data_IF_112740866243
#
_entry.id   IF_112740866243
#
_cell.length_a   1.000
_cell.length_b   1.000
_cell.length_c   1.000
_cell.angle_alpha   90.00
_cell.angle_beta   90.00
_cell.angle_gamma   90.00
#
_symmetry.space_group_name_H-M   'P 1'
#
loop_
_entity.id
_entity.type
_entity.pdbx_description
1 polymer ?
#
# COMPACT_ATOMS: atom_id res chain seq x y z
N UNK A 1 -35.01 -32.88 -11.58
CA UNK A 1 -34.83 -31.70 -10.59
C UNK A 1 -32.95 -31.81 -10.28
N UNK A 2 -31.96 -31.47 -10.74
CA UNK A 2 -30.84 -30.91 -10.43
C UNK A 2 -30.21 -29.60 -9.87
N UNK A 3 -29.64 -29.43 -8.66
CA UNK A 3 -29.10 -28.41 -8.16
C UNK A 3 -28.26 -27.47 -8.99
N UNK A 4 -28.69 -26.75 -9.42
CA UNK A 4 -27.88 -25.44 -9.42
C UNK A 4 -26.79 -25.46 -8.73
N UNK A 5 -25.94 -25.79 -8.85
CA UNK A 5 -24.17 -25.87 -7.81
C UNK A 5 -23.82 -24.20 -8.02
N UNK A 6 -24.80 -23.37 -6.74
CA UNK A 6 -23.54 -22.18 -7.04
C UNK A 6 -22.05 -22.59 -6.47
N UNK A 7 -21.30 -21.73 -7.51
CA UNK A 7 -20.26 -21.82 -7.24
C UNK A 7 -20.37 -21.08 -6.20
N UNK A 8 -18.62 -22.10 -4.94
CA UNK A 8 -18.44 -20.85 -3.51
C UNK A 8 -18.72 -20.11 -4.33
N UNK A 9 -18.74 -19.07 -3.46
CA UNK A 9 -17.77 -17.64 -3.70
C UNK A 9 -16.76 -17.02 -2.69
N UNK A 10 -16.41 -18.04 -1.58
CA UNK A 10 -15.26 -17.17 -0.65
C UNK A 10 -14.06 -17.65 -0.91
N UNK A 11 -13.74 -18.32 -1.97
CA UNK A 11 -12.18 -17.99 -2.53
C UNK A 11 -12.00 -16.44 -2.84
N UNK A 12 -12.99 -16.16 -3.34
CA UNK A 12 -13.33 -14.53 -4.06
C UNK A 12 -12.62 -13.88 -2.96
N UNK A 13 -13.64 -13.78 -1.41
CA UNK A 13 -13.43 -13.05 -0.41
C UNK A 13 -11.81 -13.69 0.59
N UNK A 14 -11.60 -14.41 0.39
CA UNK A 14 -10.33 -14.67 0.65
C UNK A 14 -9.12 -13.98 -0.34
N UNK A 15 -9.16 -14.36 -1.80
CA UNK A 15 -8.17 -13.58 -2.42
C UNK A 15 -8.22 -11.63 -2.18
N UNK A 16 -9.73 -11.61 -2.10
CA UNK A 16 -9.59 -9.85 -1.54
C UNK A 16 -9.46 -9.61 -0.01
N UNK A 17 -8.93 -9.94 0.77
CA UNK A 17 -8.74 -10.33 1.79
C UNK A 17 -7.25 -10.41 1.77
N UNK A 18 -6.85 -11.22 1.59
CA UNK A 18 -5.39 -11.38 1.68
C UNK A 18 -4.51 -10.09 0.89
N UNK A 19 -5.02 -9.55 -0.69
CA UNK A 19 -4.42 -8.86 -1.14
C UNK A 19 -4.53 -7.45 -0.48
N UNK A 20 -5.91 -7.78 0.30
CA UNK A 20 -5.95 -6.13 1.14
C UNK A 20 -5.51 -6.15 2.52
N UNK A 21 -5.01 -7.06 2.96
CA UNK A 21 -3.72 -7.61 4.05
C UNK A 21 -2.40 -6.83 3.59
N UNK A 22 -2.08 -7.72 2.66
CA UNK A 22 -0.95 -7.65 1.88
C UNK A 22 -0.86 -6.06 1.38
N UNK A 23 -1.30 -5.70 0.72
CA UNK A 23 -1.08 -4.01 0.86
C UNK A 23 -1.26 -3.05 1.36
N UNK A 24 -2.39 -3.63 1.99
CA UNK A 24 -2.56 -2.71 3.80
C UNK A 24 -1.60 -2.10 4.33
N UNK A 25 -0.88 -3.57 4.97
CA UNK A 25 0.40 -3.77 5.76
C UNK A 25 1.84 -2.87 4.98
N UNK A 26 1.96 -2.80 3.39
CA UNK A 26 2.84 -2.74 2.65
C UNK A 26 2.92 -0.76 3.11
N UNK A 27 1.78 -0.50 2.87
CA UNK A 27 0.91 0.99 2.82
C UNK A 27 1.27 1.93 3.91
N UNK A 28 0.95 1.08 5.20
CA UNK A 28 1.47 1.44 6.34
C UNK A 28 2.79 1.49 6.73
N UNK A 29 3.36 0.42 5.98
CA UNK A 29 4.91 0.11 6.68
C UNK A 29 5.50 1.65 6.09
N UNK A 30 4.81 1.91 4.89
CA UNK A 30 5.99 2.85 4.07
C UNK A 30 5.61 3.91 4.64
N UNK A 31 4.72 4.10 4.40
CA UNK A 31 4.28 5.35 5.72
C UNK A 31 4.50 5.51 7.14
N UNK A 32 4.72 4.85 7.96
CA UNK A 32 5.29 4.75 9.50
C UNK A 32 7.00 5.04 8.75
N UNK A 33 7.52 4.22 8.05
CA UNK A 33 9.34 4.38 7.56
C UNK A 33 9.60 5.81 7.68
N UNK A 34 8.57 6.74 6.79
CA UNK A 34 8.92 8.13 6.10
C UNK A 34 8.47 8.89 7.50
N UNK A 35 7.49 8.24 8.51
CA UNK A 35 7.14 9.07 9.46
C UNK A 35 8.89 9.35 10.40
N UNK A 36 9.30 8.14 10.58
CA UNK A 36 10.49 7.38 11.48
C UNK A 36 11.20 8.40 11.23
N UNK A 37 11.70 8.47 9.25
CA UNK A 37 12.82 9.14 8.72
C UNK A 37 12.73 10.42 9.08
N UNK A 38 11.59 11.44 9.03
CA UNK A 38 11.42 12.83 9.32
C UNK A 38 11.46 12.88 10.79
N UNK A 39 10.95 12.14 11.81
CA UNK A 39 11.36 12.22 13.04
C UNK A 39 13.02 12.23 13.62
N UNK A 40 13.33 11.42 12.52
CA UNK A 40 15.07 11.14 12.99
C UNK A 40 16.08 12.31 12.23
N UNK A 41 15.39 12.72 10.95
CA UNK A 41 16.09 14.10 10.36
C UNK A 41 15.95 15.14 11.48
N UNK A 42 14.69 15.64 11.76
CA UNK A 42 14.42 16.67 12.89
C UNK A 42 15.32 16.64 13.96
N UNK A 43 15.30 15.32 14.35
CA UNK A 43 16.28 15.16 15.83
C UNK A 43 17.40 14.72 15.42
N UNK A 44 18.29 15.27 14.42
CA UNK A 44 19.59 15.11 14.04
C UNK A 44 19.74 16.77 13.70
N UNK A 45 18.80 17.84 13.16
CA UNK A 45 18.76 19.04 13.26
C UNK A 45 18.81 19.50 14.67
N UNK A 46 17.88 19.35 14.93
CA UNK A 46 17.47 20.09 16.69
C UNK A 46 18.97 19.07 17.68
N UNK A 47 19.68 17.97 17.78
CA UNK A 47 20.82 18.21 18.19
C UNK A 47 22.08 18.74 17.56
N UNK A 48 22.01 19.31 16.26
CA UNK A 48 23.02 19.63 15.86
C UNK A 48 23.17 21.55 16.02
N UNK A 49 21.96 21.93 16.32
CA UNK A 49 21.41 23.52 16.46
C UNK A 49 21.77 23.45 17.88
N UNK A 50 21.78 22.66 19.05
CA UNK A 50 21.95 22.97 20.50
C UNK A 50 23.72 22.48 20.54
N UNK A 51 24.17 21.56 19.78
CA UNK A 51 26.03 21.14 19.84
C UNK A 51 26.54 22.53 19.13
N UNK A 52 26.23 23.15 18.32
CA UNK A 52 26.66 24.27 18.01
C UNK A 52 26.34 25.27 18.97
N UNK A 53 25.36 25.98 19.34
CA UNK A 53 25.58 26.99 20.66
C UNK A 53 25.89 26.64 21.75
N UNK A 54 26.01 25.28 22.16
CA UNK A 54 26.81 24.43 23.19
C UNK A 54 28.97 25.02 22.86
N UNK A 55 28.99 25.06 21.93
CA UNK A 55 30.31 25.27 21.61
C UNK A 55 30.71 26.82 20.95
N UNK A 56 29.47 27.42 20.50
CA UNK A 56 29.33 28.55 20.65
C UNK A 56 29.64 29.33 22.19
N UNK A 57 28.75 29.40 22.98
CA UNK A 57 29.08 29.47 24.52
C UNK A 57 30.57 29.31 25.03
N UNK A 58 31.09 28.21 24.39
CA UNK A 58 32.61 28.01 25.20
C UNK A 58 33.39 28.93 24.14
N UNK A 59 32.99 28.97 23.08
CA UNK A 59 34.27 29.89 22.20
C UNK A 59 33.94 31.52 22.67
N UNK A 60 33.04 31.70 22.94
CA UNK A 60 32.40 33.56 23.52
C UNK A 60 33.73 33.44 25.13
N UNK A 61 33.14 31.85 25.95
CA UNK A 61 33.85 32.19 26.87
C UNK A 61 35.56 31.94 27.15
N UNK A 62 35.97 31.51 26.20
CA UNK A 62 37.73 31.22 25.66
C UNK A 62 37.92 32.97 25.55
N UNK A 63 37.26 33.36 24.22
CA UNK A 63 37.36 35.08 23.80
C UNK A 63 37.62 35.59 25.06
N UNK A 64 36.79 36.16 26.21
CA UNK A 64 36.81 36.51 27.32
C UNK A 64 37.98 36.50 28.13
N UNK A 65 38.53 34.81 28.06
CA UNK A 65 39.73 34.67 29.23
C UNK A 65 41.08 35.55 28.01
N UNK A 66 40.99 35.15 27.00
CA UNK A 66 41.81 36.10 26.43
C UNK A 66 41.99 37.68 26.12
N UNK A 67 41.03 38.51 26.46
CA UNK A 67 40.64 39.61 26.79
C UNK A 67 41.10 40.50 27.38
N UNK A 68 41.05 39.52 28.57
CA UNK A 68 42.01 40.15 30.08
C UNK A 68 41.60 41.52 30.14
N UNK A 69 39.88 41.73 31.16
CA UNK A 69 39.39 43.19 31.02
C UNK A 69 40.30 43.56 31.93
N UNK A 70 41.15 45.63 31.78
CA UNK A 70 42.00 46.27 32.41
C UNK A 70 40.97 47.07 33.07
N UNK A 71 39.69 47.10 33.02
CA UNK A 71 38.68 47.92 33.91
C UNK A 71 37.29 47.32 34.02
N UNK A 72 36.20 47.39 35.28
CA UNK A 72 35.59 46.30 35.36
C UNK A 72 33.84 47.24 34.79
N UNK A 73 33.79 48.51 34.59
CA UNK A 73 32.72 49.24 33.90
C UNK A 73 32.53 49.10 32.27
N UNK A 74 33.92 49.02 31.79
CA UNK A 74 33.27 49.42 30.24
C UNK A 74 33.87 47.82 29.30
N UNK A 75 33.76 46.84 30.03
CA UNK A 75 33.85 45.76 29.86
C UNK A 75 33.17 45.10 28.27
N UNK A 76 33.67 43.99 27.44
CA UNK A 76 32.85 43.76 26.17
C UNK A 76 31.57 43.11 26.64
N UNK A 77 31.80 42.29 27.95
CA UNK A 77 31.34 41.72 28.51
C UNK A 77 30.19 41.79 29.07
N UNK A 78 29.80 43.02 29.69
CA UNK A 78 28.35 43.79 29.99
C UNK A 78 27.19 43.85 29.05
N UNK A 79 27.85 44.01 27.50
CA UNK A 79 27.31 44.18 26.38
C UNK A 79 26.66 42.56 25.72
N UNK A 80 27.15 41.67 26.34
CA UNK A 80 27.34 40.30 26.16
C UNK A 80 25.58 39.44 25.90
N UNK A 81 24.93 39.92 26.93
CA UNK A 81 23.41 39.47 27.42
C UNK A 81 22.99 40.13 25.84
N UNK A 82 23.23 41.69 26.01
CA UNK A 82 21.63 42.34 24.87
C UNK A 82 22.26 41.25 23.13
N UNK A 83 23.20 40.83 23.00
CA UNK A 83 23.41 40.76 22.09
C UNK A 83 23.24 38.83 21.88
N UNK A 84 23.06 37.94 22.89
CA UNK A 84 22.98 36.57 23.12
C UNK A 84 21.79 36.63 24.02
N UNK A 85 20.68 36.02 23.82
CA UNK A 85 19.83 36.43 24.88
C UNK A 85 19.75 35.14 25.67
N UNK A 86 20.31 34.08 25.03
CA UNK A 86 20.67 33.00 25.95
C UNK A 86 22.00 33.45 27.30
N UNK A 87 22.07 34.43 27.12
CA UNK A 87 23.69 34.99 28.24
C UNK A 87 22.67 35.76 28.97
N UNK A 88 22.52 35.39 30.49
CA UNK A 88 21.83 36.00 31.46
C UNK A 88 22.77 37.23 32.01
N UNK A 89 24.19 36.58 32.70
CA UNK A 89 25.28 37.47 33.13
C UNK A 89 26.24 36.46 32.75
N UNK A 90 27.55 37.52 33.15
CA UNK A 90 29.02 37.14 32.66
C UNK A 90 29.48 37.73 33.90
N UNK A 91 30.48 37.15 34.80
CA UNK A 91 30.82 37.32 35.85
C UNK A 91 32.63 37.20 35.27
N UNK A 92 33.26 37.83 36.04
CA UNK A 92 34.86 37.58 35.75
C UNK A 92 35.23 37.35 37.74
N UNK A 93 36.25 36.53 37.98
CA UNK A 93 37.00 36.66 39.24
C UNK A 93 38.28 36.85 38.89
N UNK A 94 39.49 37.75 39.56
CA UNK A 94 40.81 37.81 39.64
C UNK A 94 41.15 37.24 40.57
N UNK A 95 42.51 36.86 41.13
CA UNK A 95 43.21 36.19 41.79
C UNK A 95 42.17 35.02 43.01
N UNK A 96 42.27 35.45 44.01
CA UNK A 96 41.76 35.06 45.33
C UNK A 96 39.98 35.43 45.49
N UNK A 97 39.90 36.26 44.93
CA UNK A 97 38.59 37.25 45.35
C UNK A 97 37.47 35.91 44.84
N UNK A 98 36.39 36.37 46.14
CA UNK A 98 35.26 35.37 46.07
C UNK A 98 34.55 35.77 44.90
N UNK A 99 33.79 34.14 44.61
CA UNK A 99 32.54 34.44 43.58
C UNK A 99 31.42 35.10 44.38
N UNK A 100 30.33 35.57 43.96
CA UNK A 100 29.46 36.38 44.62
C UNK A 100 28.77 35.17 45.38
N UNK A 101 28.21 35.64 46.48
CA UNK A 101 27.67 35.16 47.55
C UNK A 101 26.67 34.01 47.13
N UNK A 102 25.09 34.86 46.31
CA UNK A 102 24.39 33.55 45.81
C UNK A 102 24.61 32.56 44.80
N UNK A 103 25.94 32.65 44.81
CA UNK A 103 26.40 31.09 43.57
C UNK A 103 27.75 31.00 44.04
N UNK A 104 28.34 31.36 45.12
CA UNK A 104 29.49 31.09 45.19
C UNK A 104 29.73 29.46 45.42
N UNK A 105 29.28 28.61 46.03
CA UNK A 105 29.66 27.27 46.08
C UNK A 105 29.31 26.67 44.79
N UNK A 106 27.90 26.99 43.87
CA UNK A 106 28.22 26.55 43.00
C UNK A 106 29.42 26.68 41.75
N UNK A 107 29.40 27.88 41.90
CA UNK A 107 30.66 28.80 41.13
C UNK A 107 32.25 27.86 41.46
N UNK A 108 32.25 27.83 42.77
CA UNK A 108 33.70 27.16 43.11
C UNK A 108 34.07 25.61 42.63
N UNK A 109 32.88 25.04 43.08
CA UNK A 109 32.95 23.74 42.78
C UNK A 109 33.65 23.66 41.09
N UNK A 110 32.11 24.13 40.06
CA UNK A 110 32.10 24.33 38.89
C UNK A 110 33.49 24.76 38.30
N UNK A 111 34.56 25.62 38.88
CA UNK A 111 35.83 26.14 38.41
C UNK A 111 36.84 25.49 38.60
N UNK A 112 36.94 24.46 40.26
CA UNK A 112 37.49 23.31 40.08
C UNK A 112 37.39 22.25 39.44
N UNK A 113 36.37 22.07 38.81
CA UNK A 113 35.90 21.26 38.07
C UNK A 113 37.03 21.37 36.50
N UNK A 114 36.34 22.57 36.05
CA UNK A 114 37.26 22.89 34.74
C UNK A 114 38.73 23.40 35.00
N UNK A 115 39.36 23.24 35.81
CA UNK A 115 40.81 23.22 36.28
C UNK A 115 41.59 22.49 36.31
N UNK A 116 40.95 21.04 36.92
CA UNK A 116 41.09 19.64 36.37
C UNK A 116 41.06 18.79 35.05
N UNK A 117 40.21 19.55 34.29
CA UNK A 117 39.89 19.45 32.93
C UNK A 117 40.65 19.97 31.92
N UNK A 118 41.16 21.12 31.98
CA UNK A 118 41.94 22.44 31.44
C UNK A 118 41.05 22.94 30.47
N UNK A 119 39.70 22.55 30.55
CA UNK A 119 38.23 23.43 29.41
C UNK A 119 37.04 23.77 30.46
N UNK A 120 36.27 25.04 29.88
CA UNK A 120 35.30 24.81 30.43
C UNK A 120 34.11 23.93 31.08
N UNK A 121 33.71 24.15 32.58
CA UNK A 121 33.09 22.86 32.72
C UNK A 121 31.62 23.83 32.90
N UNK A 122 30.65 22.77 33.12
CA UNK A 122 28.89 23.07 32.98
C UNK A 122 28.56 23.05 34.81
N UNK A 123 28.25 24.15 35.54
CA UNK A 123 27.31 23.60 36.44
C UNK A 123 25.94 22.60 36.70
N UNK A 124 25.65 22.34 37.87
CA UNK A 124 24.35 21.38 37.78
C UNK A 124 22.95 22.73 37.14
N UNK A 125 21.88 21.99 36.68
CA UNK A 125 21.00 22.72 36.44
C UNK A 125 20.34 23.49 37.38
N UNK A 126 20.14 24.26 37.82
CA UNK A 126 19.63 25.13 39.00
C UNK A 126 18.00 25.21 39.11
N UNK A 127 17.41 25.01 40.30
CA UNK A 127 15.92 24.63 40.18
C UNK A 127 15.13 25.96 39.69
N UNK A 128 14.13 26.39 39.31
CA UNK A 128 13.25 27.22 39.25
C UNK A 128 13.59 27.59 38.08
N UNK A 129 13.94 29.16 37.23
CA UNK A 129 14.56 29.35 36.13
C UNK A 129 15.54 28.47 35.52
N UNK A 130 15.49 27.13 34.68
CA UNK A 130 16.30 26.44 34.04
C UNK A 130 17.59 26.80 33.76
N UNK A 131 18.30 27.67 34.55
CA UNK A 131 19.48 28.45 33.94
C UNK A 131 20.91 27.20 34.57
N UNK A 132 21.96 27.66 33.95
CA UNK A 132 23.50 26.92 34.47
C UNK A 132 24.13 27.84 34.58
N UNK A 133 25.69 27.53 34.96
CA UNK A 133 26.93 28.03 35.07
C UNK A 133 27.78 27.29 34.26
N UNK A 134 28.49 28.08 32.98
CA UNK A 134 30.01 27.88 32.96
C UNK A 134 30.43 28.41 32.86
N UNK A 135 31.67 27.91 33.26
CA UNK A 135 32.95 28.25 34.00
C UNK A 135 34.12 27.47 33.50
N UNK A 136 35.20 28.79 33.12
CA UNK A 136 36.48 28.47 32.51
C UNK A 136 37.34 29.09 33.28
N UNK A 137 38.00 28.54 34.17
CA UNK A 137 39.56 28.21 34.92
C UNK A 137 40.79 28.53 34.08
N UNK A 138 41.55 29.88 34.45
CA UNK A 138 42.60 29.94 33.73
C UNK A 138 43.50 30.46 34.60
N UNK A 139 44.50 29.97 34.63
CA UNK A 139 45.96 30.65 35.41
C UNK A 139 45.46 31.50 36.96
N UNK A 140 45.15 32.48 37.19
CA UNK A 140 44.78 33.14 38.28
C UNK A 140 43.28 34.09 38.17
N UNK A 141 43.00 33.79 36.88
CA UNK A 141 41.35 34.13 36.50
C UNK A 141 40.44 32.77 36.00
N UNK A 142 39.47 33.23 36.41
CA UNK A 142 38.11 32.68 36.35
C UNK A 142 37.16 33.37 35.36
N UNK A 143 36.55 32.81 34.48
CA UNK A 143 35.07 33.39 33.94
C UNK A 143 33.90 32.23 33.97
N UNK A 144 32.59 32.96 34.16
CA UNK A 144 31.52 32.38 34.34
C UNK A 144 30.19 33.11 33.43
N UNK A 145 29.71 32.23 32.87
CA UNK A 145 28.27 32.43 32.14
C UNK A 145 27.37 32.12 32.75
N UNK A 146 26.58 32.75 32.82
CA UNK A 146 25.11 32.19 33.79
C UNK A 146 24.08 32.32 31.95
N UNK A 147 23.63 30.52 31.98
CA UNK A 147 22.80 30.23 30.25
C UNK A 147 21.41 30.19 30.55
N UNK A 148 20.55 30.56 30.28
CA UNK A 148 19.14 30.06 30.04
C UNK A 148 18.68 28.99 28.97
N UNK A 149 19.17 27.95 29.30
CA UNK A 149 18.89 26.29 28.70
C UNK A 149 17.48 26.60 27.99
N UNK A 150 16.26 27.08 27.98
CA UNK A 150 15.71 27.18 27.41
C UNK A 150 15.52 27.94 25.98
N UNK A 151 16.70 28.99 26.63
CA UNK A 151 16.99 30.35 25.31
C UNK A 151 17.97 29.97 24.06
N UNK A 152 18.04 28.44 24.70
CA UNK A 152 19.33 28.06 23.82
C UNK A 152 19.03 27.29 22.51
N UNK A 153 17.35 27.36 22.58
CA UNK A 153 16.68 26.67 21.17
C UNK A 153 16.41 28.26 20.18
N UNK A 154 16.86 27.86 19.19
CA UNK A 154 16.86 28.40 17.95
C UNK A 154 15.17 28.55 17.95
N UNK A 155 14.32 29.77 18.48
CA UNK A 155 12.57 29.30 17.57
C UNK A 155 12.44 29.52 16.06
N UNK A 156 13.21 29.98 15.12
CA UNK A 156 13.40 30.35 13.77
C UNK A 156 13.56 29.23 13.73
N UNK A 157 14.65 28.53 13.64
CA UNK A 157 14.79 26.80 12.69
C UNK A 157 14.59 25.60 13.96
N UNK A 158 14.11 25.70 15.02
CA UNK A 158 13.86 24.52 16.06
C UNK A 158 12.32 23.83 14.77
N UNK A 159 13.01 22.81 14.82
CA UNK A 159 12.24 21.70 13.85
C UNK A 159 10.84 21.50 14.58
N UNK A 160 10.43 21.70 16.20
CA UNK A 160 8.99 21.30 16.53
C UNK A 160 8.94 23.26 17.07
N UNK A 161 9.22 24.07 16.82
CA UNK A 161 8.35 25.37 17.09
C UNK A 161 7.22 25.66 17.16
N UNK A 162 6.52 24.54 16.12
CA UNK A 162 4.84 25.20 16.14
C UNK A 162 4.09 23.88 17.04
N UNK A 163 5.31 23.39 17.80
CA UNK A 163 3.99 22.33 18.62
C UNK A 163 4.49 20.51 17.86
N UNK A 164 3.43 19.90 18.19
CA UNK A 164 3.53 18.51 17.66
C UNK A 164 3.65 17.50 18.47
N UNK A 165 3.76 16.00 17.67
CA UNK A 165 3.42 15.09 18.48
C UNK A 165 5.07 14.56 19.22
N UNK A 166 6.00 15.77 18.82
CA UNK A 166 7.07 15.04 19.36
C UNK A 166 7.11 16.24 20.91
N UNK A 167 8.08 14.80 21.94
CA UNK A 167 8.21 15.28 23.02
C UNK A 167 9.82 15.36 23.11
N UNK A 168 10.12 16.52 23.37
CA UNK A 168 11.87 16.74 23.42
C UNK A 168 12.61 17.31 24.95
N UNK A 169 13.40 17.44 25.21
CA UNK A 169 13.92 17.43 27.00
C UNK A 169 15.53 17.09 26.57
N UNK A 170 16.23 18.64 27.71
CA UNK A 170 17.59 18.28 27.16
C UNK A 170 17.67 17.65 28.66
N UNK A 171 18.68 16.29 28.95
CA UNK A 171 19.26 15.90 30.22
C UNK A 171 19.95 16.13 30.48
N UNK A 172 20.27 16.31 32.00
CA UNK A 172 21.93 16.94 32.45
C UNK A 172 21.57 16.36 34.08
N UNK A 173 22.28 14.90 34.37
CA UNK A 173 22.28 14.58 35.45
C UNK A 173 20.60 13.90 35.58
N UNK A 174 20.43 14.37 37.00
CA UNK A 174 19.18 13.72 37.50
C UNK A 174 18.20 15.03 37.22
N UNK A 175 18.50 15.99 36.49
CA UNK A 175 17.51 16.72 35.91
C UNK A 175 17.55 16.85 34.28
N UNK A 176 15.86 17.79 34.09
CA UNK A 176 15.85 17.67 32.53
C UNK A 176 14.68 18.79 32.72
N UNK A 177 15.29 19.41 31.43
CA UNK A 177 14.17 21.08 30.68
C UNK A 177 14.07 20.38 29.51
N UNK A 178 12.65 20.63 29.56
CA UNK A 178 11.72 20.19 28.67
C UNK A 178 11.78 21.63 27.55
N UNK A 179 11.94 21.11 26.30
CA UNK A 179 12.32 22.27 24.55
C UNK A 179 11.07 21.99 24.38
N UNK A 180 10.27 20.79 24.06
CA UNK A 180 9.14 20.69 23.44
C UNK A 180 8.21 19.94 24.17
N UNK A 181 6.78 20.13 24.60
CA UNK A 181 5.90 19.99 24.93
C UNK A 181 5.04 18.78 24.08
N UNK A 182 5.24 17.90 23.64
CA UNK A 182 4.64 16.47 22.66
C UNK A 182 3.09 16.32 23.16
N UNK A 183 2.19 16.29 22.48
CA UNK A 183 0.81 16.19 22.51
C UNK A 183 0.76 14.80 22.92
N UNK A 184 0.41 14.21 24.21
CA UNK A 184 0.33 12.92 24.22
C UNK A 184 -0.90 12.12 23.58
N UNK A 185 -0.60 11.45 22.68
CA UNK A 185 -1.41 10.52 22.10
C UNK A 185 -2.18 8.73 23.03
N UNK A 186 -2.21 8.55 22.55
CA UNK A 186 -2.78 7.17 22.83
C UNK A 186 -1.68 6.26 21.71
N UNK A 187 -0.31 6.33 22.40
CA UNK A 187 0.41 5.65 21.18
C UNK A 187 0.05 3.94 21.49
N UNK A 188 0.36 3.86 20.09
CA UNK A 188 0.82 2.20 19.38
C UNK A 188 2.22 1.99 19.45
N UNK A 189 3.12 2.88 19.36
CA UNK A 189 4.25 2.82 19.48
C UNK A 189 4.75 3.87 19.71
N UNK A 190 5.97 4.18 20.34
CA UNK A 190 7.48 5.27 20.11
C UNK A 190 8.69 5.43 19.56
N UNK A 191 8.37 6.17 19.10
CA UNK A 191 10.22 6.41 18.56
C UNK A 191 11.23 7.14 19.41
N UNK A 192 12.12 6.75 19.75
CA UNK A 192 13.11 7.51 20.93
C UNK A 192 14.32 7.69 20.10
N UNK A 193 14.96 9.07 20.53
CA UNK A 193 16.12 9.66 19.72
C UNK A 193 16.94 10.34 21.22
N UNK A 194 18.22 9.76 21.76
CA UNK A 194 19.27 10.36 22.38
C UNK A 194 20.18 10.44 21.98
N UNK A 195 21.22 11.31 22.08
CA UNK A 195 22.64 11.93 22.01
C UNK A 195 22.88 12.97 22.37
N UNK A 196 24.00 12.52 23.07
CA UNK A 196 24.90 13.58 24.13
C UNK A 196 25.53 15.14 23.21
N UNK A 197 25.43 15.87 23.42
CA UNK A 197 25.77 17.24 22.52
C UNK A 197 27.45 17.11 22.54
N UNK A 198 27.83 17.79 21.05
CA UNK A 198 28.72 17.83 20.23
C UNK A 198 29.90 18.76 21.90
N UNK A 199 29.81 18.75 22.47
CA UNK A 199 30.52 20.10 23.42
C UNK A 199 31.27 19.62 24.85
N UNK A 200 32.04 19.29 24.98
CA UNK A 200 32.78 18.65 26.21
C UNK A 200 32.40 19.71 26.94
N UNK A 201 32.00 20.48 27.41
CA UNK A 201 31.89 21.31 28.43
C UNK A 201 30.76 21.59 28.96
N UNK A 202 29.83 21.12 27.85
CA UNK A 202 28.52 21.10 28.52
C UNK A 202 27.83 19.60 28.11
N UNK A 203 27.70 18.26 29.23
CA UNK A 203 27.81 16.51 28.22
C UNK A 203 25.91 16.62 28.55
N UNK A 204 24.81 17.68 27.76
CA UNK A 204 23.90 17.42 27.69
C UNK A 204 23.52 16.43 27.14
N UNK A 205 22.30 15.20 27.29
CA UNK A 205 21.29 14.38 26.53
C UNK A 205 20.70 15.10 25.79
N UNK A 206 20.61 15.49 24.36
CA UNK A 206 19.03 15.65 23.93
C UNK A 206 18.62 13.83 23.94
N UNK A 207 17.22 14.58 24.61
CA UNK A 207 16.07 13.09 24.26
C UNK A 207 15.37 13.62 24.14
N UNK A 208 14.63 13.30 22.22
CA UNK A 208 13.54 13.54 21.66
C UNK A 208 12.90 11.99 21.82
N UNK A 209 11.31 12.05 21.46
CA UNK A 209 10.67 10.71 21.62
C UNK A 209 9.21 11.27 20.87
N UNK A 210 8.80 10.80 19.78
CA UNK A 210 7.62 10.73 19.14
C UNK A 210 6.50 9.46 19.34
N UNK A 211 5.69 9.55 20.08
CA UNK A 211 4.41 8.80 19.47
C UNK A 211 3.43 8.80 18.08
N UNK A 212 2.81 7.39 18.64
CA UNK A 212 2.49 7.19 16.28
C UNK A 212 1.28 6.65 17.53
N UNK A 213 0.13 7.31 16.85
CA UNK A 213 -1.42 6.80 17.59
C UNK A 213 -2.00 6.68 16.26
N UNK A 214 -3.58 6.10 16.58
CA UNK A 214 -4.23 5.73 15.15
C UNK A 214 -4.64 6.94 14.21
N UNK A 215 -4.13 8.25 14.68
CA UNK A 215 -4.55 9.00 13.82
C UNK A 215 -3.21 9.12 12.64
N UNK A 216 -2.08 8.80 13.12
CA UNK A 216 -1.28 9.15 12.09
C UNK A 216 -0.92 7.99 11.02
N UNK A 217 -1.76 6.84 11.27
CA UNK A 217 -2.17 5.88 9.54
C UNK A 217 -2.65 6.69 8.90
N UNK A 218 -2.61 5.58 7.42
CA UNK A 218 -2.80 6.48 6.44
C UNK A 218 -4.21 5.89 6.07
N UNK A 219 -5.12 6.15 6.47
CA UNK A 219 -6.31 5.74 6.74
C UNK A 219 -7.16 6.02 5.01
N UNK A 220 -6.75 7.08 4.32
CA UNK A 220 -7.35 7.23 2.95
C UNK A 220 -6.85 6.46 2.44
N UNK A 221 -5.46 5.73 2.36
CA UNK A 221 -4.64 5.13 1.51
C UNK A 221 -5.05 3.91 1.40
N UNK A 222 -5.24 3.18 2.77
CA UNK A 222 -6.18 2.01 3.10
C UNK A 222 -7.34 1.87 2.83
N UNK A 223 -8.46 2.74 2.80
CA UNK A 223 -9.58 2.73 2.42
C UNK A 223 -9.32 2.43 0.57
N UNK A 224 -8.79 3.69 -0.31
CA UNK A 224 -8.47 3.71 -1.63
C UNK A 224 -7.97 2.18 -2.05
N UNK A 225 -7.10 1.51 -1.48
CA UNK A 225 -6.61 0.45 -1.81
C UNK A 225 -7.62 -1.25 -2.02
N UNK A 226 -8.31 -0.67 -0.40
CA UNK A 226 -9.27 -2.14 -0.01
C UNK A 226 -10.61 -1.68 -1.64
N UNK A 227 -11.00 -0.80 -1.57
CA UNK A 227 -11.94 -0.19 -2.43
C UNK A 227 -10.76 -0.44 -4.26
N UNK A 228 -9.71 -0.50 -4.43
CA UNK A 228 -9.56 -0.71 -5.60
C UNK A 228 -9.29 -2.12 -5.70
N UNK A 229 -8.98 -3.28 -4.78
CA UNK A 229 -8.63 -4.77 -4.77
C UNK A 229 -10.65 -5.04 -4.61
N UNK A 230 -11.63 -4.87 -3.96
CA UNK A 230 -12.73 -5.02 -4.36
C UNK A 230 -13.36 -4.78 -5.63
N UNK A 231 -12.58 -3.57 -6.56
CA UNK A 231 -13.04 -3.35 -7.86
C UNK A 231 -12.41 -4.43 -8.61
N UNK A 232 -11.01 -4.74 -8.77
CA UNK A 232 -10.17 -5.50 -9.09
C UNK A 232 -11.09 -6.94 -9.11
N UNK A 233 -10.83 -7.37 -7.74
CA UNK A 233 -12.10 -8.57 -7.89
C UNK A 233 -13.18 -9.00 -8.45
N UNK A 234 -14.05 -7.96 -8.07
CA UNK A 234 -15.70 -7.89 -9.01
C UNK A 234 -15.55 -7.89 -10.51
N UNK A 235 -14.32 -7.16 -10.95
CA UNK A 235 -13.86 -7.35 -12.28
C UNK A 235 -13.45 -8.44 -12.99
N UNK A 236 -13.00 -9.29 -12.31
CA UNK A 236 -12.40 -10.56 -12.39
C UNK A 236 -13.45 -11.63 -11.97
N UNK A 237 -14.63 -11.60 -11.42
CA UNK A 237 -15.01 -12.19 -11.57
C UNK A 237 -16.33 -12.26 -12.18
N UNK A 238 -16.66 -11.25 -12.84
CA UNK A 238 -17.42 -10.52 -13.93
C UNK A 238 -16.82 -11.47 -15.25
N UNK A 239 -15.86 -11.40 -15.72
CA UNK A 239 -14.82 -11.41 -16.72
C UNK A 239 -14.99 -13.32 -16.55
N UNK A 240 -14.74 -13.79 -15.19
CA UNK A 240 -14.73 -15.34 -15.40
C UNK A 240 -16.35 -15.82 -15.58
N UNK A 241 -17.18 -15.22 -15.19
CA UNK A 241 -18.39 -15.58 -15.86
C UNK A 241 -18.92 -15.23 -16.82
N UNK A 242 -18.76 -14.06 -17.65
CA UNK A 242 -19.01 -14.09 -18.53
C UNK A 242 -18.32 -15.55 -19.61
N UNK A 243 -17.30 -15.36 -19.61
CA UNK A 243 -15.94 -16.39 -20.62
C UNK A 243 -17.13 -18.00 -20.17
N UNK A 244 -17.64 -18.21 -18.61
CA UNK A 244 -18.24 -19.51 -18.60
C UNK A 244 -19.43 -19.32 -19.26
N UNK A 245 -20.42 -18.14 -19.35
CA UNK A 245 -21.38 -18.16 -20.16
C UNK A 245 -21.59 -18.58 -21.92
N UNK A 246 -20.11 -17.76 -22.43
CA UNK A 246 -19.74 -17.80 -23.89
C UNK A 246 -19.64 -19.30 -23.87
N UNK A 247 -18.48 -20.00 -23.05
CA UNK A 247 -18.52 -21.34 -23.17
C UNK A 247 -19.70 -22.26 -23.25
N UNK A 248 -20.80 -22.01 -22.14
CA UNK A 248 -22.52 -22.86 -22.24
C UNK A 248 -22.98 -21.92 -23.42
N UNK A 249 -22.89 -21.38 -24.13
CA UNK A 249 -23.78 -20.96 -25.21
C UNK A 249 -23.00 -21.68 -26.56
N UNK A 250 -22.28 -21.35 -26.61
CA UNK A 250 -21.34 -22.25 -28.01
C UNK A 250 -21.93 -23.72 -28.01
N UNK A 251 -21.57 -24.74 -26.41
CA UNK A 251 -21.80 -25.91 -26.14
C UNK A 251 -23.42 -26.08 -26.82
N UNK A 252 -24.09 -25.53 -26.43
CA UNK A 252 -25.69 -25.84 -26.53
C UNK A 252 -26.07 -25.55 -28.24
N UNK A 253 -25.31 -24.63 -28.82
CA UNK A 253 -25.43 -24.78 -30.52
C UNK A 253 -24.47 -25.62 -31.17
N UNK A 254 -23.57 -26.24 -30.59
CA UNK A 254 -23.02 -27.14 -31.19
C UNK A 254 -24.54 -28.75 -31.23
N UNK A 255 -24.56 -29.06 -29.77
CA UNK A 255 -26.12 -30.10 -29.27
C UNK A 255 -26.93 -29.75 -30.39
N UNK A 256 -27.05 -28.61 -30.83
CA UNK A 256 -28.28 -28.65 -31.14
C UNK A 256 -28.03 -28.53 -32.84
N UNK A 257 -26.61 -28.02 -33.76
CA UNK A 257 -26.27 -28.86 -35.08
C UNK A 257 -25.94 -30.07 -34.96
N UNK A 258 -25.58 -30.81 -33.91
CA UNK A 258 -25.51 -32.73 -34.05
C UNK A 258 -26.60 -33.24 -33.95
N UNK A 259 -27.81 -32.56 -33.20
CA UNK A 259 -29.38 -33.38 -33.12
C UNK A 259 -29.43 -32.97 -34.42
N UNK A 260 -29.72 -32.34 -35.16
CA UNK A 260 -30.46 -31.83 -36.39
C UNK A 260 -29.72 -32.51 -37.86
N UNK A 261 -28.28 -33.03 -37.41
CA UNK A 261 -27.47 -33.75 -38.21
C UNK A 261 -27.93 -35.30 -37.98
N UNK A 262 -27.95 -35.17 -36.85
CA UNK A 262 -28.70 -36.68 -36.83
C UNK A 262 -30.07 -37.03 -37.00
N UNK A 263 -30.89 -36.33 -36.61
CA UNK A 263 -32.25 -36.69 -37.52
C UNK A 263 -32.22 -36.14 -38.56
N UNK A 264 -31.39 -35.40 -39.37
CA UNK A 264 -31.48 -35.84 -40.92
C UNK A 264 -31.23 -37.06 -41.06
N UNK A 265 -30.18 -37.63 -40.56
CA UNK A 265 -29.26 -38.70 -40.57
C UNK A 265 -30.14 -40.00 -40.91
N UNK A 266 -30.98 -40.07 -39.26
CA UNK A 266 -31.75 -40.93 -39.44
C UNK A 266 -33.26 -40.85 -40.34
N UNK A 267 -33.82 -39.84 -41.09
CA UNK A 267 -34.99 -39.28 -41.52
C UNK A 267 -34.24 -39.51 -43.41
N UNK A 268 -33.12 -39.61 -43.66
CA UNK A 268 -32.55 -40.13 -44.78
C UNK A 268 -32.13 -41.37 -44.61
N UNK A 269 -31.54 -42.32 -43.70
CA UNK A 269 -32.00 -43.79 -43.60
C UNK A 269 -33.70 -44.71 -43.63
N UNK A 270 -34.32 -43.87 -43.00
CA UNK A 270 -35.66 -44.25 -43.10
C UNK A 270 -36.05 -44.21 -44.85
N UNK A 271 -35.84 -43.29 -45.54
CA UNK A 271 -36.50 -42.57 -46.97
C UNK A 271 -35.26 -43.81 -47.93
N UNK A 272 -34.65 -43.86 -47.53
CA UNK A 272 -33.38 -44.62 -48.20
C UNK A 272 -33.91 -46.38 -48.46
N UNK A 273 -34.72 -46.51 -47.12
CA UNK A 273 -35.32 -47.87 -46.81
C UNK A 273 -36.78 -48.37 -47.65
N UNK A 274 -37.21 -47.29 -47.65
CA UNK A 274 -38.88 -46.95 -48.20
C UNK A 274 -38.73 -46.87 -49.69
N UNK A 275 -37.60 -46.27 -50.33
CA UNK A 275 -37.53 -46.30 -52.27
C UNK A 275 -36.70 -47.25 -51.94
N UNK A 276 -36.05 -47.74 -51.47
CA UNK A 276 -35.48 -49.35 -51.97
C UNK A 276 -36.54 -50.17 -52.21
N UNK A 277 -37.41 -50.50 -51.48
CA UNK A 277 -38.44 -51.25 -51.49
C UNK A 277 -39.11 -51.63 -52.79
N UNK A 278 -39.87 -50.04 -53.28
CA UNK A 278 -40.73 -50.11 -54.79
C UNK A 278 -39.86 -50.49 -55.42
N UNK A 279 -37.98 -49.86 -55.64
CA UNK A 279 -37.77 -50.02 -56.43
C UNK A 279 -37.20 -51.46 -56.92
N UNK A 280 -36.99 -52.31 -55.99
CA UNK A 280 -36.70 -53.93 -56.18
C UNK A 280 -37.57 -54.38 -56.49
N UNK A 281 -39.15 -54.00 -56.07
CA UNK A 281 -40.47 -54.72 -56.73
C UNK A 281 -40.43 -54.41 -58.02
N UNK A 282 -40.43 -53.33 -58.70
CA UNK A 282 -40.42 -52.56 -60.09
C UNK A 282 -38.94 -53.82 -60.71
N UNK A 283 -37.77 -53.69 -60.33
CA UNK A 283 -36.79 -54.64 -61.07
C UNK A 283 -37.54 -56.03 -60.88
N UNK A 284 -37.86 -56.09 -59.86
CA UNK A 284 -38.08 -58.00 -59.87
C UNK A 284 -39.54 -58.08 -60.77
N UNK A 285 -40.67 -57.36 -61.19
CA UNK A 285 -41.92 -57.43 -61.60
C UNK A 285 -41.54 -56.96 -63.21
N UNK A 286 -40.39 -56.23 -63.16
CA UNK A 286 -39.89 -55.68 -64.60
C UNK A 286 -39.02 -57.30 -65.59
N UNK A 287 -38.24 -58.02 -64.74
CA UNK A 287 -37.70 -59.09 -64.97
C UNK A 287 -38.76 -60.16 -64.99
N UNK A 288 -39.02 -60.49 -64.42
CA UNK A 288 -40.57 -61.70 -64.71
C UNK A 288 -41.64 -61.41 -65.96
N UNK A 289 -41.85 -59.80 -66.44
CA UNK A 289 -42.88 -59.76 -67.24
C UNK A 289 -41.23 -60.29 -68.76
N UNK A 290 -39.95 -60.06 -68.09
CA UNK A 290 -39.35 -60.08 -69.27
C UNK A 290 -39.19 -61.44 -69.70
N UNK A 291 -39.16 -62.30 -68.50
CA UNK A 291 -39.12 -63.92 -68.72
C UNK A 291 -39.91 -64.72 -69.69
N UNK A 292 -41.39 -63.96 -69.12
CA UNK A 292 -43.08 -64.29 -69.18
C UNK A 292 -42.78 -63.93 -70.67
N UNK A 293 -42.38 -63.02 -71.62
CA UNK A 293 -42.09 -62.94 -72.86
C UNK A 293 -40.96 -63.19 -73.84
N UNK A 294 -40.50 -63.77 -73.30
CA UNK A 294 -39.32 -64.94 -73.47
C UNK A 294 -39.90 -66.26 -73.42
N UNK A 295 -40.92 -66.81 -72.86
CA UNK A 295 -41.24 -68.34 -72.99
C UNK A 295 -41.78 -68.69 -73.91
N UNK A 296 -41.73 -70.14 -74.98
CA UNK A 296 -42.87 -70.05 -75.78
C UNK A 296 -43.53 -71.50 -75.22
N UNK A 297 -45.22 -70.96 -75.29
CA UNK A 297 -45.91 -70.09 -75.79
C UNK A 297 -45.49 -68.82 -74.67
N UNK A 298 -45.88 -67.50 -75.77
CA UNK A 298 -46.53 -66.20 -75.01
C UNK A 298 -46.95 -65.68 -73.94
N UNK A 299 -46.70 -66.01 -72.27
CA UNK A 299 -47.92 -65.82 -71.41
C UNK A 299 -48.39 -64.32 -71.64
N UNK A 300 -48.56 -63.45 -72.37
CA UNK A 300 -48.94 -62.48 -72.45
C UNK A 300 -50.01 -61.46 -71.48
N UNK A 301 -50.92 -62.35 -70.83
CA UNK A 301 -51.53 -61.97 -69.80
C UNK A 301 -50.89 -61.68 -68.48
N UNK A 302 -49.84 -62.77 -68.13
CA UNK A 302 -49.28 -62.98 -66.81
C UNK A 302 -47.76 -61.37 -66.81
N UNK A 303 -47.42 -61.44 -68.00
CA UNK A 303 -46.43 -60.58 -68.48
C UNK A 303 -47.48 -59.07 -68.65
N UNK A 304 -48.26 -59.02 -68.80
CA UNK A 304 -48.97 -57.78 -68.96
C UNK A 304 -49.44 -57.05 -67.49
N UNK A 305 -49.80 -58.60 -66.32
CA UNK A 305 -50.15 -58.31 -65.18
C UNK A 305 -49.26 -57.59 -64.42
N UNK A 306 -47.82 -57.83 -64.47
CA UNK A 306 -46.17 -58.01 -63.73
C UNK A 306 -45.71 -56.56 -64.30
N UNK A 307 -45.89 -56.38 -65.30
CA UNK A 307 -45.64 -54.67 -65.67
C UNK A 307 -46.47 -53.56 -65.53
N UNK A 308 -47.97 -54.08 -65.07
CA UNK A 308 -48.68 -53.35 -64.72
C UNK A 308 -48.34 -52.86 -63.05
N UNK A 309 -47.66 -54.07 -62.16
CA UNK A 309 -47.42 -53.99 -60.87
C UNK A 309 -45.99 -53.00 -60.95
N UNK A 310 -45.13 -53.51 -61.80
CA UNK A 310 -43.92 -52.27 -61.79
C UNK A 310 -44.27 -51.03 -61.90
N UNK A 311 -45.16 -50.61 -62.77
CA UNK A 311 -45.22 -49.27 -62.78
C UNK A 311 -46.57 -48.71 -61.65
N UNK A 312 -47.06 -49.50 -60.92
CA UNK A 312 -47.70 -49.14 -59.65
C UNK A 312 -46.77 -49.12 -58.54
N UNK A 313 -45.70 -49.71 -58.57
CA UNK A 313 -45.00 -49.27 -57.55
C UNK A 313 -43.45 -48.67 -57.93
N UNK A 314 -43.29 -48.34 -59.31
CA UNK A 314 -42.46 -46.62 -59.82
C UNK A 314 -43.47 -45.48 -59.41
N UNK A 315 -44.84 -45.55 -59.20
CA UNK A 315 -46.04 -43.84 -58.95
C UNK A 315 -45.49 -44.27 -57.51
N UNK A 316 -45.57 -45.22 -56.81
CA UNK A 316 -45.14 -45.67 -54.97
C UNK A 316 -43.95 -44.78 -54.90
N UNK A 317 -43.01 -45.34 -55.51
CA UNK A 317 -41.47 -44.74 -55.35
C UNK A 317 -41.53 -42.87 -55.21
N UNK A 318 -42.41 -42.48 -56.65
CA UNK A 318 -42.49 -41.12 -57.24
C UNK A 318 -43.56 -40.33 -56.18
N UNK A 319 -44.41 -40.98 -55.49
CA UNK A 319 -45.50 -40.38 -54.17
C UNK A 319 -44.18 -40.27 -52.94
N UNK A 320 -43.09 -41.05 -52.77
CA UNK A 320 -42.15 -41.07 -51.61
C UNK A 320 -41.08 -39.65 -51.77
N UNK A 321 -41.10 -39.73 -53.28
CA UNK A 321 -39.89 -38.60 -53.07
C UNK A 321 -41.02 -37.33 -53.65
N UNK A 322 -42.33 -37.24 -53.67
CA UNK A 322 -42.47 -36.06 -53.53
C UNK A 322 -43.04 -35.72 -51.94
N UNK A 323 -43.87 -36.70 -51.11
CA UNK A 323 -43.66 -36.41 -49.67
C UNK A 323 -42.50 -35.94 -48.82
N UNK A 324 -40.96 -36.43 -49.33
CA UNK A 324 -39.64 -35.51 -49.14
C UNK A 324 -39.61 -34.08 -49.47
N UNK A 325 -39.92 -33.93 -50.53
CA UNK A 325 -39.45 -32.15 -51.53
C UNK A 325 -40.39 -30.95 -50.58
N UNK A 326 -41.85 -31.98 -50.18
CA UNK A 326 -42.46 -31.19 -49.74
C UNK A 326 -42.04 -31.25 -48.40
N UNK A 327 -41.72 -31.55 -47.32
CA UNK A 327 -41.13 -31.94 -46.18
C UNK A 327 -40.03 -30.75 -46.18
N UNK A 328 -39.22 -30.70 -47.07
CA UNK A 328 -38.05 -30.07 -47.37
C UNK A 328 -38.17 -28.88 -47.49
N UNK A 329 -39.25 -28.33 -47.91
CA UNK A 329 -39.70 -26.75 -48.25
C UNK A 329 -40.37 -26.77 -47.15
N UNK A 330 -41.06 -27.37 -46.53
CA UNK A 330 -41.84 -26.85 -45.48
C UNK A 330 -40.87 -25.92 -44.22
N UNK A 331 -39.86 -27.06 -44.19
CA UNK A 331 -38.45 -26.67 -43.22
C UNK A 331 -37.74 -25.70 -43.58
N UNK A 332 -37.57 -25.04 -45.18
CA UNK A 332 -36.69 -24.02 -45.12
C UNK A 332 -37.70 -22.54 -44.98
N UNK A 333 -38.80 -22.94 -45.22
CA UNK A 333 -40.29 -21.40 -45.28
C UNK A 333 -40.11 -20.93 -44.20
N UNK A 334 -39.44 -21.60 -42.77
CA UNK A 334 -40.26 -21.57 -41.37
C UNK A 334 -39.41 -20.30 -40.76
N UNK A 335 -38.95 -19.70 -40.89
CA UNK A 335 -38.15 -18.34 -40.59
C UNK A 335 -38.96 -17.14 -40.48
N UNK A 336 -39.56 -16.57 -39.66
CA UNK A 336 -40.02 -15.05 -39.48
C UNK A 336 -38.83 -14.32 -39.06
N UNK A 337 -39.52 -13.04 -40.17
CA UNK A 337 -38.48 -12.36 -40.51
C UNK A 337 -37.98 -11.51 -38.96
N UNK A 338 -36.86 -11.19 -38.43
CA UNK A 338 -36.48 -10.35 -37.41
C UNK A 338 -37.13 -8.91 -37.34
N UNK A 339 -37.84 -9.26 -36.16
CA UNK A 339 -38.35 -7.65 -35.84
C UNK A 339 -37.47 -6.90 -35.19
#
# INVERSE_FOLDING_TARGET
MRATGATPHWPWWLAWLGASLLGGAAITGVALARLEAAFLTDARIAHRLLSQQAVQHEAVLNMLALLQPEAPAQAPAARLPALYPQLLRVLHRAGDAPWPEGSRAVLAATEAVSRQQGHAASGPLMAGPEHTWLVLGRGDSAHALQLDVRAMVPHTEWPWAGGGPVHAQLVAGDRQVVLAEGVPTQALHTWVFQKVLAAPSQPYTLSASRSVGWADLPWWGLLAWALACAGATTWVHQQVAQRRAHRRAHALLRLGQTSRLNTLGELAAGLAHELNQPLTAVVANTQAANRLLADDPVDWPTAQHAMGQAVAQAKRAAAVLGRLRASLARSSGDTPPPD
#
